data_IF_694323953999
#
_entry.id   IF_694323953999
#
_cell.length_a   1.000
_cell.length_b   1.000
_cell.length_c   1.000
_cell.angle_alpha   90.00
_cell.angle_beta   90.00
_cell.angle_gamma   90.00
#
_symmetry.space_group_name_H-M   'P 1'
#
loop_
_entity.id
_entity.type
_entity.pdbx_description
1 polymer ?
#
# COMPACT_ATOMS: atom_id res chain seq x y z
N UNK A 1 -17.26 -19.55 31.01
CA UNK A 1 -16.46 -17.76 30.87
C UNK A 1 -17.42 -17.07 31.79
N UNK A 2 -17.08 -16.27 32.86
CA UNK A 2 -18.05 -15.07 33.50
C UNK A 2 -18.28 -14.25 32.81
N UNK A 3 -17.09 -13.58 32.14
CA UNK A 3 -17.31 -12.40 31.19
C UNK A 3 -17.12 -12.37 29.97
N UNK A 4 -17.65 -12.07 29.08
CA UNK A 4 -17.08 -12.13 27.65
C UNK A 4 -17.19 -10.78 26.66
N UNK A 5 -16.40 -10.54 26.51
CA UNK A 5 -15.71 -9.10 25.51
C UNK A 5 -15.14 -9.08 23.98
N UNK A 6 -15.93 -7.86 23.88
CA UNK A 6 -16.05 -7.91 22.53
C UNK A 6 -16.51 -6.88 21.45
N UNK A 7 -16.64 -6.37 20.30
CA UNK A 7 -17.11 -5.29 19.69
C UNK A 7 -18.92 -5.90 19.85
N UNK A 8 -19.20 -4.91 19.88
CA UNK A 8 -20.76 -4.62 19.89
C UNK A 8 -21.63 -5.79 18.90
N UNK A 9 -21.26 -5.97 17.31
CA UNK A 9 -21.82 -6.45 16.96
C UNK A 9 -21.12 -7.74 17.23
N UNK A 10 -20.30 -8.46 17.13
CA UNK A 10 -20.03 -9.78 17.79
C UNK A 10 -20.81 -10.29 19.21
N UNK A 11 -20.92 -9.66 20.00
CA UNK A 11 -21.85 -9.63 21.29
C UNK A 11 -23.44 -10.17 20.93
N UNK A 12 -23.75 -9.00 19.99
CA UNK A 12 -24.86 -9.64 19.54
C UNK A 12 -25.27 -10.89 18.76
N UNK A 13 -24.50 -11.16 18.20
CA UNK A 13 -24.57 -12.23 17.26
C UNK A 13 -24.60 -13.84 18.23
N UNK A 14 -24.29 -13.42 19.59
CA UNK A 14 -23.89 -14.68 20.46
C UNK A 14 -25.69 -15.38 21.03
N UNK A 15 -25.42 -16.63 21.04
CA UNK A 15 -27.27 -16.79 21.75
C UNK A 15 -26.52 -16.54 23.40
N UNK A 16 -27.91 -16.83 23.61
CA UNK A 16 -27.38 -16.27 25.20
C UNK A 16 -27.26 -17.16 26.35
N UNK A 17 -26.53 -17.00 26.93
CA UNK A 17 -25.50 -17.36 28.16
C UNK A 17 -25.97 -16.54 29.89
N UNK A 18 -25.31 -17.17 30.79
CA UNK A 18 -25.00 -16.39 31.85
C UNK A 18 -23.99 -15.60 31.94
N UNK A 19 -22.90 -15.36 30.88
CA UNK A 19 -21.68 -14.60 31.28
C UNK A 19 -21.99 -12.94 30.58
N UNK A 20 -22.10 -12.07 31.72
CA UNK A 20 -21.94 -10.83 31.05
C UNK A 20 -20.98 -10.33 30.07
N UNK A 21 -21.81 -9.43 29.25
CA UNK A 21 -21.29 -9.20 28.07
C UNK A 21 -20.54 -7.90 28.48
N UNK A 22 -19.33 -7.96 27.53
CA UNK A 22 -18.57 -6.46 27.91
C UNK A 22 -18.19 -5.79 26.53
N UNK A 23 -18.87 -4.73 25.68
CA UNK A 23 -18.17 -4.62 24.74
C UNK A 23 -17.31 -3.35 24.86
N UNK A 24 -15.88 -3.89 24.93
CA UNK A 24 -14.85 -3.57 25.00
C UNK A 24 -13.93 -4.16 23.75
N UNK A 25 -13.25 -3.46 23.01
CA UNK A 25 -12.24 -4.06 22.37
C UNK A 25 -10.68 -3.02 22.57
N UNK A 26 -10.45 -1.97 23.29
CA UNK A 26 -9.28 -1.61 23.28
C UNK A 26 -8.60 -1.93 24.20
N UNK A 27 -7.55 -2.95 24.00
CA UNK A 27 -6.35 -3.70 25.40
C UNK A 27 -6.64 -3.27 26.54
N UNK A 28 -6.66 -1.96 26.91
CA UNK A 28 -6.22 -1.46 28.15
C UNK A 28 -7.60 -1.59 28.68
N UNK A 29 -8.45 -1.26 27.68
CA UNK A 29 -9.96 -1.04 28.54
C UNK A 29 -10.36 -2.94 28.94
N UNK A 30 -10.09 -3.29 28.48
CA UNK A 30 -10.26 -5.09 28.87
C UNK A 30 -8.89 -5.35 30.12
N UNK A 31 -7.88 -5.21 29.71
CA UNK A 31 -7.41 -5.69 31.21
C UNK A 31 -8.35 -4.82 32.24
N UNK A 32 -8.48 -3.76 32.54
CA UNK A 32 -9.01 -3.05 33.79
C UNK A 32 -10.08 -3.66 34.26
N UNK A 33 -11.18 -3.94 33.52
CA UNK A 33 -12.06 -4.60 33.71
C UNK A 33 -11.84 -6.08 34.18
N UNK A 34 -10.94 -6.63 33.73
CA UNK A 34 -10.58 -8.04 34.06
C UNK A 34 -9.96 -7.85 35.60
N UNK A 35 -9.23 -6.63 36.18
CA UNK A 35 -8.76 -6.61 37.14
C UNK A 35 -10.10 -6.40 37.88
N UNK A 36 -11.17 -5.63 37.67
CA UNK A 36 -11.72 -5.22 38.54
C UNK A 36 -12.96 -5.61 39.06
N UNK A 37 -13.23 -6.90 38.05
CA UNK A 37 -14.20 -7.82 37.84
C UNK A 37 -13.94 -9.10 38.74
N UNK A 38 -12.61 -9.55 38.59
CA UNK A 38 -11.78 -10.76 39.55
C UNK A 38 -12.92 -11.74 39.27
N UNK A 39 -12.96 -12.29 37.97
CA UNK A 39 -13.53 -13.19 37.26
C UNK A 39 -12.09 -14.29 36.92
N UNK A 40 -12.59 -15.45 37.50
CA UNK A 40 -11.83 -16.77 37.14
C UNK A 40 -11.68 -16.97 35.96
N UNK A 41 -11.98 -17.10 35.11
CA UNK A 41 -12.47 -16.78 33.20
C UNK A 41 -13.25 -16.06 32.98
N UNK A 42 -12.89 -15.78 31.67
CA UNK A 42 -13.22 -14.75 30.88
C UNK A 42 -12.72 -15.30 28.86
N UNK A 43 -13.77 -14.37 28.48
CA UNK A 43 -13.49 -15.25 26.99
C UNK A 43 -13.59 -13.44 26.02
N UNK A 44 -12.13 -13.24 25.35
CA UNK A 44 -12.22 -12.25 24.20
C UNK A 44 -12.84 -12.53 22.99
N UNK A 45 -13.87 -11.43 22.24
CA UNK A 45 -14.28 -12.56 21.01
C UNK A 45 -13.62 -11.38 19.99
N UNK A 46 -12.62 -11.92 19.28
CA UNK A 46 -12.34 -11.23 18.29
C UNK A 46 -12.98 -11.76 16.48
N UNK A 47 -13.03 -10.59 15.87
CA UNK A 47 -13.38 -10.71 14.11
C UNK A 47 -12.44 -11.54 13.44
N UNK A 48 -12.48 -13.03 12.71
CA UNK A 48 -11.79 -13.39 11.62
C UNK A 48 -10.63 -14.40 12.86
N UNK A 49 -9.55 -14.20 12.28
CA UNK A 49 -8.24 -15.36 13.14
C UNK A 49 -7.93 -14.37 13.51
N UNK A 50 -7.44 -15.00 14.54
CA UNK A 50 -6.40 -14.15 15.45
C UNK A 50 -4.82 -13.55 15.69
N UNK A 51 -4.28 -14.53 14.04
CA UNK A 51 -3.27 -14.52 13.78
C UNK A 51 -3.18 -13.43 12.53
N UNK A 52 -4.53 -12.98 11.95
CA UNK A 52 -4.49 -12.45 10.87
C UNK A 52 -4.69 -10.93 10.83
N UNK A 53 -3.91 -9.91 11.07
CA UNK A 53 -4.44 -8.58 11.26
C UNK A 53 -5.08 -8.54 12.45
N UNK A 54 -5.41 -9.03 13.50
CA UNK A 54 -6.40 -8.87 14.85
C UNK A 54 -5.93 -8.19 16.00
N UNK A 55 -7.04 -8.03 16.45
CA UNK A 55 -6.67 -6.95 17.85
C UNK A 55 -5.96 -7.80 19.03
N UNK A 56 -5.48 -9.00 18.16
CA UNK A 56 -4.78 -10.09 19.25
C UNK A 56 -3.58 -9.66 19.24
N UNK A 57 -2.92 -9.24 18.56
CA UNK A 57 -1.44 -8.55 18.59
C UNK A 57 -1.05 -7.27 19.42
N UNK A 58 -2.02 -6.77 19.92
CA UNK A 58 -1.91 -5.95 20.88
C UNK A 58 -2.64 -5.99 21.95
N UNK A 59 -3.69 -7.43 21.99
CA UNK A 59 -4.13 -7.50 23.71
C UNK A 59 -3.29 -8.37 23.82
N UNK A 60 -2.66 -9.20 24.09
CA UNK A 60 -1.81 -10.44 24.13
C UNK A 60 -0.48 -9.69 24.93
N UNK A 61 -0.02 -9.10 24.89
CA UNK A 61 0.95 -8.24 25.50
C UNK A 61 0.46 -7.70 26.80
N UNK A 62 -0.29 -6.92 26.17
CA UNK A 62 -0.87 -5.84 27.73
C UNK A 62 -1.72 -6.87 28.61
N UNK A 63 -2.12 -8.25 28.54
CA UNK A 63 -2.81 -8.57 29.17
C UNK A 63 -1.45 -10.02 30.24
N UNK A 64 -0.37 -10.08 29.47
CA UNK A 64 0.63 -10.90 29.51
C UNK A 64 1.29 -10.08 30.41
N UNK A 65 1.51 -8.37 30.46
CA UNK A 65 2.35 -7.97 31.75
C UNK A 65 1.12 -7.55 32.58
N UNK A 66 -0.26 -7.75 32.63
CA UNK A 66 -0.75 -7.47 33.43
C UNK A 66 -0.89 -8.91 34.24
N UNK A 67 -0.48 -10.00 34.03
CA UNK A 67 -0.27 -11.55 34.68
C UNK A 67 -1.16 -12.30 34.31
N UNK A 68 -2.09 -11.97 33.26
CA UNK A 68 -3.12 -13.32 32.67
C UNK A 68 -2.54 -14.34 31.76
N UNK A 69 -2.87 -15.20 32.42
CA UNK A 69 -2.88 -16.52 31.45
C UNK A 69 -4.18 -16.72 30.36
N UNK A 70 -2.98 -16.73 29.31
CA UNK A 70 -4.00 -16.83 28.04
C UNK A 70 -3.86 -17.43 27.21
N UNK A 71 -5.56 -17.95 26.87
CA UNK A 71 -5.29 -19.73 25.69
C UNK A 71 -6.14 -18.55 24.59
N UNK A 72 -5.12 -18.52 23.05
CA UNK A 72 -5.23 -18.53 21.95
C UNK A 72 -6.29 -19.40 21.22
N UNK A 73 -7.44 -19.48 20.66
CA UNK A 73 -8.44 -20.15 19.88
C UNK A 73 -8.33 -19.60 18.45
N UNK A 74 -7.57 -20.26 17.36
CA UNK A 74 -7.46 -19.86 16.06
C UNK A 74 -9.33 -19.75 15.60
N UNK A 75 -9.40 -18.76 14.26
CA UNK A 75 -10.46 -18.59 14.00
C UNK A 75 -10.50 -18.71 12.52
N UNK A 76 -11.43 -18.55 11.65
CA UNK A 76 -11.62 -18.28 10.22
C UNK A 76 -11.61 -16.87 9.67
N UNK A 77 -10.75 -16.40 8.93
CA UNK A 77 -10.73 -14.85 8.51
C UNK A 77 -11.04 -14.51 6.94
N UNK A 78 -11.80 -13.56 6.80
CA UNK A 78 -12.37 -13.40 5.69
C UNK A 78 -11.21 -13.45 4.07
N UNK A 79 -10.33 -13.86 4.76
CA UNK A 79 -9.18 -14.15 3.62
C UNK A 79 -9.37 -15.53 2.99
N UNK A 80 -9.53 -16.41 4.09
CA UNK A 80 -9.92 -18.23 3.60
C UNK A 80 -11.27 -18.19 3.49
N UNK A 81 -11.88 -17.70 3.51
CA UNK A 81 -14.04 -17.87 3.34
C UNK A 81 -13.58 -17.11 1.81
N UNK A 82 -13.27 -15.90 1.55
CA UNK A 82 -12.73 -15.18 0.21
C UNK A 82 -12.37 -16.49 -1.18
N UNK A 83 -11.10 -16.76 -0.14
CA UNK A 83 -10.44 -18.15 -0.82
C UNK A 83 -11.21 -18.93 -1.60
N UNK A 84 -11.91 -19.47 -0.63
CA UNK A 84 -12.95 -21.09 -0.34
C UNK A 84 -13.85 -20.37 -1.52
N UNK A 85 -14.49 -19.24 -1.79
CA UNK A 85 -15.88 -18.88 -2.83
C UNK A 85 -15.05 -18.63 -3.77
N UNK A 86 -13.53 -18.31 -3.74
CA UNK A 86 -13.45 -17.92 -5.05
C UNK A 86 -12.26 -19.40 -5.93
N UNK A 87 -12.66 -20.19 -4.90
CA UNK A 87 -12.10 -21.80 -5.22
C UNK A 87 -10.48 -21.32 -5.49
N UNK A 88 -9.80 -20.71 -4.98
CA UNK A 88 -8.19 -20.20 -5.68
C UNK A 88 -7.63 -20.53 -4.53
N UNK A 89 -6.38 -20.81 -4.13
CA UNK A 89 -5.66 -20.95 -2.88
C UNK A 89 -5.30 -19.43 -3.09
N UNK A 90 -4.84 -18.76 -1.69
CA UNK A 90 -3.85 -17.46 -1.49
C UNK A 90 -2.54 -18.08 -0.80
N UNK A 91 -1.63 -18.64 -0.81
CA UNK A 91 -0.64 -18.88 -1.18
C UNK A 91 0.34 -18.09 -1.74
N UNK A 92 -0.28 -17.93 -3.11
CA UNK A 92 0.26 -16.46 -3.86
C UNK A 92 0.14 -15.26 -4.10
N UNK A 93 -1.11 -14.99 -2.75
CA UNK A 93 -1.33 -13.43 -2.75
C UNK A 93 0.02 -12.99 -1.80
N UNK A 94 -0.17 -11.86 -2.73
CA UNK A 94 0.29 -10.90 -1.24
C UNK A 94 -0.79 -9.98 -0.47
N UNK A 95 -0.35 -10.40 0.85
CA UNK A 95 -1.60 -9.84 2.11
C UNK A 95 -1.31 -8.78 2.79
N UNK A 96 -2.37 -7.50 2.53
CA UNK A 96 -2.17 -6.58 2.83
C UNK A 96 -3.10 -5.99 3.30
N UNK A 97 -3.14 -5.30 4.76
CA UNK A 97 -3.94 -4.66 5.39
C UNK A 97 -4.07 -2.79 5.03
N UNK A 98 -5.26 -2.35 4.40
CA UNK A 98 -5.65 -1.10 3.94
C UNK A 98 -6.69 -0.89 5.70
N UNK A 99 -6.70 -1.22 6.73
CA UNK A 99 -8.05 -1.01 7.58
C UNK A 99 -7.12 -0.08 8.32
N UNK A 100 -7.11 1.09 8.26
CA UNK A 100 -6.26 2.09 9.50
C UNK A 100 -5.05 2.51 9.15
N UNK A 101 -4.68 1.78 8.05
CA UNK A 101 -2.89 1.64 7.55
C UNK A 101 -2.95 2.68 6.49
N UNK A 102 -2.34 3.27 5.93
CA UNK A 102 -1.98 3.57 4.95
C UNK A 102 -1.28 2.27 3.82
N UNK A 103 -1.61 2.29 2.48
CA UNK A 103 -0.61 0.93 1.74
C UNK A 103 -1.11 1.65 0.24
N UNK A 104 0.00 1.73 -0.35
CA UNK A 104 0.21 1.71 -1.92
C UNK A 104 -0.69 0.70 -2.97
N UNK A 105 -1.60 0.84 -2.90
CA UNK A 105 -1.65 -0.47 -4.00
C UNK A 105 -1.37 -1.16 -5.37
N UNK A 106 -1.21 0.31 -5.95
CA UNK A 106 -0.20 0.55 -7.23
C UNK A 106 1.47 -0.42 -7.21
N UNK A 107 2.04 -0.14 -5.81
CA UNK A 107 3.38 -0.76 -5.63
C UNK A 107 3.03 -2.29 -5.38
N UNK A 108 1.91 -2.49 -5.09
CA UNK A 108 1.33 -4.03 -4.07
C UNK A 108 1.37 -4.64 -5.19
N UNK A 109 0.19 -4.03 -6.05
CA UNK A 109 -0.25 -5.02 -7.56
C UNK A 109 1.34 -5.14 -8.51
N UNK A 110 2.30 -3.92 -8.43
CA UNK A 110 3.28 -4.53 -9.21
C UNK A 110 4.57 -5.54 -8.86
N UNK A 111 4.19 -6.63 -7.49
CA UNK A 111 5.45 -7.25 -7.14
C UNK A 111 4.69 -8.37 -7.99
N UNK A 112 4.07 -8.70 -9.14
CA UNK A 112 4.05 -9.57 -9.74
C UNK A 112 3.18 -11.13 -9.21
N UNK A 113 2.43 -10.65 -8.01
CA UNK A 113 1.27 -11.78 -7.35
C UNK A 113 0.21 -10.82 -7.23
N UNK A 114 -0.89 -11.38 -7.20
CA UNK A 114 -2.25 -10.67 -6.94
C UNK A 114 -1.87 -10.43 -5.37
N UNK A 115 -2.72 -9.12 -5.34
CA UNK A 115 -2.68 -8.46 -3.99
C UNK A 115 -4.13 -8.33 -3.10
N UNK A 116 -4.40 -9.46 -1.97
CA UNK A 116 -5.49 -9.13 -1.36
C UNK A 116 -5.22 -8.06 -0.48
N UNK A 117 -6.13 -7.34 -0.24
CA UNK A 117 -6.58 -5.93 0.59
C UNK A 117 -7.77 -6.42 1.71
N UNK A 118 -7.19 -6.29 2.72
CA UNK A 118 -8.37 -6.15 4.03
C UNK A 118 -8.49 -4.18 4.18
N UNK A 119 -10.01 -4.16 3.93
CA UNK A 119 -10.48 -2.51 3.26
C UNK A 119 -10.81 -2.25 4.94
N UNK A 120 -11.06 -1.15 5.02
CA UNK A 120 -11.43 -0.33 5.85
C UNK A 120 -11.49 1.19 6.22
N UNK A 121 -12.14 2.46 6.62
CA UNK A 121 -12.11 3.65 6.97
C UNK A 121 -12.08 4.22 5.79
N UNK A 122 -11.01 4.58 5.79
CA UNK A 122 -10.69 5.70 3.92
C UNK A 122 -10.46 4.91 2.96
N UNK A 123 -9.71 3.73 3.33
CA UNK A 123 -9.68 2.98 2.22
C UNK A 123 -10.28 1.70 1.94
N UNK A 124 -11.75 2.24 0.84
CA UNK A 124 -12.09 1.09 0.71
C UNK A 124 -12.40 0.78 -0.48
N UNK A 125 -12.41 -0.62 -0.91
CA UNK A 125 -12.84 -1.15 -2.33
C UNK A 125 -12.38 0.06 -3.20
N UNK A 126 -13.23 0.66 -3.60
CA UNK A 126 -13.85 1.73 -4.57
C UNK A 126 -12.63 2.50 -4.68
N UNK A 127 -11.60 3.45 -3.70
CA UNK A 127 -10.82 4.48 -3.28
C UNK A 127 -9.55 3.01 -4.13
N UNK A 128 -9.21 1.91 -3.59
CA UNK A 128 -8.43 1.05 -4.07
C UNK A 128 -8.32 0.92 -5.29
N UNK A 129 -8.94 1.03 -6.29
CA UNK A 129 -9.63 0.80 -7.47
C UNK A 129 -9.88 1.85 -8.14
N UNK A 130 -9.92 3.29 -7.58
CA UNK A 130 -9.58 4.41 -7.90
C UNK A 130 -7.91 4.73 -8.33
N UNK A 131 -7.22 4.62 -7.25
CA UNK A 131 -5.81 4.75 -7.50
C UNK A 131 -5.44 4.00 -8.32
N UNK A 132 -5.65 2.58 -8.18
CA UNK A 132 -4.79 1.87 -9.49
C UNK A 132 -5.55 2.58 -10.94
N UNK A 133 -6.96 2.75 -11.33
CA UNK A 133 -7.38 3.88 -12.23
C UNK A 133 -6.61 5.03 -12.51
N UNK A 134 -6.39 5.83 -11.61
CA UNK A 134 -5.32 6.67 -11.91
C UNK A 134 -4.06 6.88 -12.09
N UNK A 135 -3.12 5.25 -11.73
CA UNK A 135 -1.80 5.48 -12.27
C UNK A 135 -1.60 4.34 -13.67
N UNK A 136 -2.85 3.98 -14.37
CA UNK A 136 -3.35 4.17 -15.62
C UNK A 136 -3.47 1.82 -15.83
N UNK A 137 -4.07 1.92 -14.43
CA UNK A 137 -4.48 0.60 -14.49
C UNK A 137 -5.25 0.18 -14.28
N UNK A 138 -6.65 0.75 -15.09
CA UNK A 138 -7.93 1.08 -14.70
C UNK A 138 -8.36 -0.45 -15.66
N UNK A 139 -7.90 -0.84 -16.20
CA UNK A 139 -8.12 -2.50 -16.84
C UNK A 139 -7.86 -3.51 -16.30
N UNK A 140 -7.36 -3.51 -14.63
CA UNK A 140 -6.39 -4.34 -14.30
C UNK A 140 -7.83 -5.62 -13.66
N UNK A 141 -8.37 -6.50 -13.83
CA UNK A 141 -9.23 -7.16 -13.44
C UNK A 141 -9.05 -7.30 -11.24
N UNK A 142 -10.09 -6.89 -10.75
CA UNK A 142 -10.30 -7.33 -9.49
C UNK A 142 -11.27 -8.07 -9.19
N UNK A 143 -11.57 -8.19 -7.73
CA UNK A 143 -12.46 -9.20 -6.70
C UNK A 143 -12.86 -8.47 -5.83
N UNK A 144 -13.84 -8.34 -5.17
CA UNK A 144 -14.94 -7.64 -4.36
C UNK A 144 -15.72 -8.65 -3.70
N UNK A 145 -15.01 -9.05 -2.36
CA UNK A 145 -16.21 -9.86 -1.35
C UNK A 145 -16.72 -9.00 -0.44
N UNK A 146 -18.29 -8.74 -0.04
CA UNK A 146 -18.78 -7.97 0.92
C UNK A 146 -19.44 -9.03 1.85
N UNK A 147 -19.21 -8.90 2.52
CA UNK A 147 -20.37 -9.32 3.91
C UNK A 147 -20.18 -10.57 4.11
N UNK A 148 -19.04 -11.31 3.63
CA UNK A 148 -18.73 -12.51 3.68
C UNK A 148 -18.97 -13.86 4.82
N UNK A 149 -19.77 -14.71 5.47
CA UNK A 149 -20.30 -15.28 5.62
C UNK A 149 -21.62 -15.00 6.33
N UNK A 150 -21.64 -13.68 6.06
CA UNK A 150 -22.81 -13.03 6.60
C UNK A 150 -24.55 -13.01 5.22
N UNK A 151 -25.51 -12.90 5.55
CA UNK A 151 -27.01 -13.15 4.87
C UNK A 151 -26.79 -12.11 4.20
N UNK A 152 -25.57 -11.07 3.53
CA UNK A 152 -25.54 -10.16 2.66
C UNK A 152 -24.09 -10.37 1.70
N UNK A 153 -23.81 -11.63 1.81
CA UNK A 153 -22.74 -12.07 1.37
C UNK A 153 -22.89 -12.11 -0.34
N UNK A 154 -22.00 -11.16 -1.01
CA UNK A 154 -21.73 -10.80 -1.86
C UNK A 154 -20.42 -11.11 -2.59
N UNK A 155 -20.45 -11.73 -4.06
CA UNK A 155 -18.89 -11.53 -4.47
C UNK A 155 -18.98 -10.68 -5.99
N UNK A 156 -17.96 -9.65 -6.13
CA UNK A 156 -18.58 -8.50 -7.50
C UNK A 156 -16.84 -8.95 -8.22
N UNK A 157 -17.12 -8.86 -9.36
CA UNK A 157 -16.08 -9.40 -10.59
C UNK A 157 -16.17 -7.62 -11.68
N UNK A 158 -14.95 -7.59 -11.58
CA UNK A 158 -14.75 -6.47 -12.87
C UNK A 158 -13.35 -5.77 -12.90
N UNK A 159 -12.88 -4.89 -13.40
CA UNK A 159 -12.00 -3.41 -14.12
C UNK A 159 -12.24 -2.81 -12.71
N UNK A 160 -10.86 -2.44 -12.16
CA UNK A 160 -10.55 -1.34 -11.15
C UNK A 160 -10.99 -0.38 -11.85
N UNK A 161 -11.44 -0.06 -12.76
CA UNK A 161 -11.97 1.12 -13.55
C UNK A 161 -13.72 1.65 -13.13
N UNK A 162 -14.33 0.05 -13.74
CA UNK A 162 -15.62 -0.15 -13.51
C UNK A 162 -15.72 -0.37 -11.74
N UNK A 163 -15.02 -0.68 -10.39
CA UNK A 163 -15.51 -1.01 -9.65
C UNK A 163 -14.88 0.49 -8.32
N UNK A 164 -14.28 1.18 -9.51
CA UNK A 164 -13.81 2.69 -8.51
C UNK A 164 -15.07 3.56 -8.90
N UNK A 165 -16.37 3.49 -9.33
CA UNK A 165 -17.50 3.97 -9.50
C UNK A 165 -18.69 3.62 -8.66
N UNK A 166 -18.35 2.15 -7.81
CA UNK A 166 -18.83 1.16 -6.59
C UNK A 166 -19.17 1.64 -5.38
N UNK A 167 -20.18 1.48 -5.13
CA UNK A 167 -20.64 1.52 -3.66
C UNK A 167 -20.24 0.42 -2.94
N UNK A 168 -19.33 0.06 -1.72
CA UNK A 168 -19.35 -1.20 -0.99
C UNK A 168 -20.23 -1.31 0.47
N UNK A 169 -20.19 -2.23 1.08
CA UNK A 169 -20.28 -2.53 2.21
C UNK A 169 -19.03 -2.15 3.06
N UNK A 170 -19.51 -1.58 4.25
CA UNK A 170 -17.74 -1.44 4.71
C UNK A 170 -17.24 -2.20 5.63
N UNK A 171 -17.40 -3.92 4.96
CA UNK A 171 -17.19 -5.44 5.60
C UNK A 171 -16.70 -6.00 4.19
N UNK A 172 -15.77 -5.30 3.59
CA UNK A 172 -15.27 -5.62 2.07
C UNK A 172 -13.81 -5.98 2.59
N UNK A 173 -13.51 -6.87 1.47
CA UNK A 173 -11.97 -7.31 0.64
C UNK A 173 -12.28 -7.10 -0.59
N UNK A 174 -10.55 -7.13 -1.02
CA UNK A 174 -10.69 -6.55 -2.37
C UNK A 174 -9.38 -7.81 -2.99
N UNK A 175 -9.21 -8.45 -3.75
CA UNK A 175 -8.49 -8.70 -4.48
C UNK A 175 -7.83 -7.97 -5.91
N UNK A 176 -6.65 -7.82 -6.02
CA UNK A 176 -6.22 -7.42 -7.49
C UNK A 176 -5.49 -7.97 -7.73
N UNK A 177 -5.39 -8.47 -9.55
CA UNK A 177 -4.69 -9.30 -10.16
C UNK A 177 -3.03 -8.72 -10.16
N UNK A 178 -2.44 -9.39 -10.14
CA UNK A 178 -0.73 -8.88 -10.64
C UNK A 178 -0.92 -7.87 -11.89
N UNK A 179 -0.36 -6.55 -11.44
CA UNK A 179 -0.22 -5.71 -12.66
C UNK A 179 1.11 -6.22 -14.42
N UNK A 180 0.97 -5.84 -15.02
CA UNK A 180 1.89 -6.33 -16.14
C UNK A 180 2.86 -5.95 -15.87
N UNK A 181 3.87 -6.71 -15.47
CA UNK A 181 5.27 -5.44 -15.21
C UNK A 181 6.57 -6.86 -16.54
N UNK A 182 7.15 -5.56 -17.15
CA UNK A 182 8.04 -6.36 -17.63
C UNK A 182 9.23 -7.04 -17.22
N UNK A 183 9.96 -7.95 -17.74
CA UNK A 183 10.75 -8.68 -16.52
C UNK A 183 11.93 -7.36 -16.52
N UNK A 184 12.65 -7.74 -15.02
CA UNK A 184 13.32 -6.99 -14.62
C UNK A 184 14.51 -6.95 -15.54
N UNK A 185 15.03 -5.66 -15.96
CA UNK A 185 16.44 -5.46 -16.91
C UNK A 185 17.50 -5.30 -15.82
N UNK A 186 18.69 -5.30 -16.01
CA UNK A 186 19.23 -3.99 -15.42
C UNK A 186 19.67 -2.91 -15.97
N UNK A 187 20.28 -1.78 -15.22
CA UNK A 187 20.23 -0.12 -15.81
C UNK A 187 20.53 -0.19 -17.33
N UNK A 188 20.28 1.23 -17.29
CA UNK A 188 20.55 1.45 -18.95
C UNK A 188 19.52 1.02 -20.35
N UNK A 189 19.06 1.52 -19.82
CA UNK A 189 17.90 1.00 -21.07
C UNK A 189 18.50 1.69 -22.18
N UNK A 190 18.54 1.57 -23.73
CA UNK A 190 18.81 2.08 -25.01
C UNK A 190 17.82 3.39 -24.79
N UNK A 191 19.06 4.70 -25.43
CA UNK A 191 18.26 5.92 -25.65
C UNK A 191 17.03 5.67 -26.81
N UNK A 192 17.06 5.39 -27.51
CA UNK A 192 15.98 4.96 -28.47
C UNK A 192 14.59 4.33 -28.20
N UNK A 193 14.73 3.49 -26.72
CA UNK A 193 13.80 2.99 -26.42
C UNK A 193 12.68 4.03 -25.47
N UNK A 194 13.03 5.18 -25.26
CA UNK A 194 12.05 6.28 -24.63
C UNK A 194 11.44 6.84 -25.92
N UNK A 195 10.22 7.71 -25.69
CA UNK A 195 9.05 8.46 -26.65
C UNK A 195 10.23 9.44 -25.85
N UNK A 196 10.71 10.50 -26.93
CA UNK A 196 11.37 12.12 -26.59
C UNK A 196 10.73 12.83 -27.62
N UNK A 197 10.41 14.15 -27.26
CA UNK A 197 10.68 15.23 -27.69
C UNK A 197 11.59 16.63 -27.86
N UNK A 198 10.97 17.74 -27.59
CA UNK A 198 11.91 18.35 -27.66
C UNK A 198 12.46 18.60 -26.19
N UNK A 199 12.45 17.90 -25.09
CA UNK A 199 12.70 17.67 -23.85
C UNK A 199 14.10 17.14 -23.65
N UNK A 200 14.99 17.58 -22.89
CA UNK A 200 16.63 17.07 -22.68
C UNK A 200 15.97 15.68 -22.27
N UNK A 201 17.23 14.59 -22.65
CA UNK A 201 17.11 13.64 -21.84
C UNK A 201 18.34 13.21 -21.19
N UNK A 202 18.70 12.85 -19.92
CA UNK A 202 19.83 11.49 -19.08
C UNK A 202 20.10 10.61 -20.46
N UNK A 203 20.86 11.01 -20.96
CA UNK A 203 21.87 10.01 -21.45
C UNK A 203 21.89 8.48 -20.93
N UNK A 204 22.02 7.30 -21.76
CA UNK A 204 22.22 5.77 -21.37
C UNK A 204 23.24 5.50 -20.22
N UNK A 205 23.94 6.12 -20.12
CA UNK A 205 25.62 5.75 -19.41
C UNK A 205 25.39 6.37 -18.08
N UNK A 206 25.04 7.85 -18.48
CA UNK A 206 24.76 8.88 -17.13
C UNK A 206 23.55 8.74 -16.20
N UNK A 207 22.58 7.87 -17.07
CA UNK A 207 21.38 6.80 -16.16
C UNK A 207 22.13 5.52 -15.38
N UNK A 208 22.99 4.91 -16.06
CA UNK A 208 23.33 3.72 -15.64
C UNK A 208 24.23 3.77 -14.35
N UNK A 209 25.20 5.33 -14.41
CA UNK A 209 25.60 5.40 -13.45
C UNK A 209 24.94 6.09 -12.09
N UNK A 210 23.65 6.67 -12.44
CA UNK A 210 23.02 6.88 -11.66
C UNK A 210 22.38 6.08 -10.85
N UNK A 211 21.60 5.43 -11.47
CA UNK A 211 21.18 3.95 -10.75
C UNK A 211 22.12 3.22 -9.82
N UNK A 212 23.33 2.75 -10.33
CA UNK A 212 24.51 1.72 -9.36
C UNK A 212 24.76 2.69 -8.39
N UNK A 213 25.04 4.95 -8.03
CA UNK A 213 25.16 5.29 -7.40
C UNK A 213 24.04 5.33 -6.38
N UNK A 214 23.05 5.44 -6.56
CA UNK A 214 21.43 5.55 -5.72
C UNK A 214 21.87 3.72 -5.40
N UNK A 215 22.11 2.96 -5.91
CA UNK A 215 21.90 1.47 -5.10
C UNK A 215 20.65 1.15 -5.00
N UNK A 216 19.41 1.30 -5.88
CA UNK A 216 17.91 0.83 -5.55
C UNK A 216 17.81 -0.27 -5.29
N UNK A 217 17.01 -0.78 -4.08
CA UNK A 217 16.24 -2.25 -3.91
C UNK A 217 15.12 -1.65 -3.90
N UNK A 218 14.21 -2.73 -4.32
CA UNK A 218 12.85 -3.42 -4.43
C UNK A 218 12.09 -2.52 -3.12
N UNK A 219 12.40 -2.46 -2.07
CA UNK A 219 11.77 -1.64 -1.13
C UNK A 219 11.94 -0.48 -0.87
N UNK A 220 12.77 0.39 -1.73
CA UNK A 220 13.15 2.03 -1.66
C UNK A 220 11.73 2.19 -2.17
N UNK A 221 11.53 3.55 -1.60
CA UNK A 221 10.76 4.72 -2.37
C UNK A 221 11.87 5.89 -2.96
N UNK A 222 11.61 6.17 -4.18
CA UNK A 222 12.82 6.92 -4.68
C UNK A 222 12.05 8.27 -5.38
N UNK A 223 12.59 9.25 -5.31
CA UNK A 223 12.19 10.76 -5.93
C UNK A 223 12.77 11.21 -7.16
N UNK A 224 12.48 11.31 -8.54
CA UNK A 224 13.03 11.56 -9.39
C UNK A 224 12.81 13.69 -9.54
N UNK A 225 13.36 14.60 -9.21
CA UNK A 225 13.09 16.05 -9.06
C UNK A 225 13.59 16.46 -10.34
N UNK A 226 12.73 17.31 -11.23
CA UNK A 226 13.03 17.57 -12.13
C UNK A 226 13.01 16.46 -13.87
N UNK A 227 12.13 15.51 -13.59
CA UNK A 227 12.28 14.07 -14.32
C UNK A 227 12.22 14.35 -15.52
N UNK A 228 12.22 15.62 -16.54
CA UNK A 228 12.40 15.62 -17.96
C UNK A 228 10.74 15.08 -18.55
N UNK A 229 11.81 13.92 -19.59
CA UNK A 229 11.27 12.75 -20.09
C UNK A 229 11.18 11.41 -19.56
N UNK A 230 10.99 11.49 -18.16
CA UNK A 230 10.92 10.40 -17.25
C UNK A 230 12.06 9.55 -17.23
N UNK A 231 13.17 9.44 -18.23
CA UNK A 231 13.83 8.21 -18.67
C UNK A 231 14.30 7.74 -17.02
N UNK A 232 15.00 8.81 -16.22
CA UNK A 232 15.55 7.85 -14.62
C UNK A 232 14.44 7.56 -14.24
N UNK A 233 13.08 8.25 -14.30
CA UNK A 233 11.98 8.09 -13.12
C UNK A 233 11.54 6.11 -13.48
N UNK A 234 11.52 5.79 -15.07
CA UNK A 234 11.48 4.37 -15.30
C UNK A 234 12.06 3.50 -14.68
N UNK A 235 13.44 4.06 -15.25
CA UNK A 235 14.26 2.72 -14.57
C UNK A 235 14.55 3.10 -13.08
N UNK A 236 14.31 4.32 -12.22
CA UNK A 236 14.34 3.54 -10.76
C UNK A 236 12.80 3.02 -10.31
N UNK A 237 12.24 2.91 -11.09
CA UNK A 237 10.51 2.32 -11.07
C UNK A 237 10.68 0.90 -11.39
N UNK A 238 11.48 0.68 -12.15
CA UNK A 238 11.66 -1.01 -12.85
C UNK A 238 12.45 -1.37 -11.59
N UNK A 239 13.16 -0.82 -10.83
CA UNK A 239 13.56 -2.01 -9.21
C UNK A 239 13.33 -1.35 -8.17
N UNK A 240 13.13 -0.28 -8.33
CA UNK A 240 12.26 0.20 -6.49
C UNK A 240 10.80 -0.27 -6.48
N UNK A 241 10.81 0.25 -4.72
CA UNK A 241 9.45 -0.28 -4.73
C UNK A 241 8.19 0.48 -5.05
N UNK A 242 8.36 2.38 -5.53
CA UNK A 242 7.20 3.73 -6.09
C UNK A 242 8.50 4.40 -6.26
N UNK A 243 8.22 5.09 -7.24
CA UNK A 243 8.96 6.39 -7.81
C UNK A 243 8.16 7.85 -8.14
N UNK A 244 8.23 8.58 -7.04
CA UNK A 244 8.00 9.70 -7.42
C UNK A 244 8.67 10.66 -8.50
N UNK A 245 8.51 11.15 -9.69
CA UNK A 245 9.00 11.83 -10.74
C UNK A 245 7.98 13.42 -10.64
N UNK A 246 9.04 14.33 -10.37
CA UNK A 246 8.31 15.86 -10.07
C UNK A 246 9.05 16.52 -10.86
N UNK A 247 7.72 17.13 -12.29
CA UNK A 247 8.19 18.06 -12.95
C UNK A 247 6.91 18.61 -13.39
N UNK A 248 7.05 20.22 -13.51
CA UNK A 248 6.61 21.20 -13.99
C UNK A 248 6.38 21.62 -15.74
N UNK A 249 7.01 20.86 -16.54
CA UNK A 249 6.83 21.50 -17.92
C UNK A 249 5.67 20.78 -18.36
N UNK A 250 4.24 20.80 -18.85
CA UNK A 250 3.34 20.35 -19.30
C UNK A 250 3.78 18.81 -20.43
N UNK A 251 5.03 19.52 -21.49
CA UNK A 251 5.50 18.51 -22.27
C UNK A 251 6.33 16.97 -21.66
N UNK A 252 6.84 17.85 -20.62
CA UNK A 252 8.12 16.71 -19.90
C UNK A 252 6.47 15.54 -18.85
N UNK A 253 5.73 16.50 -18.59
CA UNK A 253 5.02 15.29 -18.05
C UNK A 253 3.96 14.50 -18.87
N UNK A 254 3.44 15.15 -19.93
CA UNK A 254 2.67 14.15 -20.75
C UNK A 254 3.96 12.94 -21.54
N UNK A 255 5.33 13.30 -21.53
CA UNK A 255 6.05 12.24 -21.75
C UNK A 255 6.82 11.36 -21.17
N UNK A 256 6.42 11.56 -19.46
CA UNK A 256 6.62 10.79 -18.30
C UNK A 256 5.44 9.92 -18.63
N UNK A 257 4.09 10.25 -18.63
CA UNK A 257 3.19 9.35 -18.98
C UNK A 257 3.07 8.23 -19.79
N UNK A 258 3.36 9.14 -21.12
CA UNK A 258 3.27 7.83 -22.34
C UNK A 258 5.11 6.96 -22.19
N UNK A 259 5.73 7.30 -21.70
CA UNK A 259 6.97 6.21 -21.30
C UNK A 259 6.54 5.52 -20.14
N UNK A 260 6.01 5.89 -18.99
CA UNK A 260 5.03 5.21 -18.58
C UNK A 260 4.34 3.64 -18.30
N UNK A 261 3.58 3.93 -19.62
CA UNK A 261 2.72 3.21 -20.03
C UNK A 261 3.56 1.96 -21.04
N UNK A 262 4.38 3.15 -21.70
CA UNK A 262 4.95 1.98 -22.81
C UNK A 262 6.04 1.08 -21.96
N UNK A 263 6.78 1.31 -20.92
CA UNK A 263 7.46 0.63 -19.98
C UNK A 263 6.49 -0.03 -19.15
N UNK A 264 5.46 0.10 -18.69
CA UNK A 264 4.95 -1.14 -17.75
C UNK A 264 5.03 -0.35 -16.25
N UNK A 265 6.02 0.66 -16.01
CA UNK A 265 6.32 1.26 -15.12
C UNK A 265 5.14 1.75 -14.05
N UNK A 266 4.22 1.22 -13.65
CA UNK A 266 2.75 1.80 -12.94
C UNK A 266 3.20 2.40 -11.56
N UNK A 267 4.29 1.72 -10.97
CA UNK A 267 4.73 2.59 -10.21
C UNK A 267 5.20 3.45 -10.14
N UNK A 268 5.68 4.59 -11.23
CA UNK A 268 5.62 5.72 -11.59
C UNK A 268 4.75 7.05 -11.29
N UNK A 269 4.96 7.54 -10.22
CA UNK A 269 3.91 8.75 -9.94
C UNK A 269 4.27 9.89 -10.24
N UNK A 270 3.12 10.65 -10.89
CA UNK A 270 3.59 11.76 -11.37
C UNK A 270 3.26 12.79 -10.63
N UNK A 271 3.88 13.56 -9.87
CA UNK A 271 3.96 15.21 -9.33
C UNK A 271 3.79 16.15 -10.17
N UNK A 272 3.05 17.08 -10.57
CA UNK A 272 3.23 17.90 -11.56
C UNK A 272 3.47 19.59 -10.33
N UNK A 273 4.63 20.21 -10.93
CA UNK A 273 4.77 21.25 -10.08
C UNK A 273 6.25 21.42 -9.55
N UNK A 274 6.64 22.35 -9.57
CA UNK A 274 8.07 22.78 -8.85
C UNK A 274 8.79 22.21 -7.68
N UNK A 275 9.67 21.59 -7.51
CA UNK A 275 10.45 21.57 -6.05
C UNK A 275 10.72 22.82 -5.76
N UNK A 276 11.00 23.02 -4.30
CA UNK A 276 10.38 21.84 -3.21
C UNK A 276 9.17 21.63 -3.29
N UNK A 277 8.29 22.43 -3.29
CA UNK A 277 6.35 22.27 -2.62
C UNK A 277 6.41 21.83 -3.24
N UNK A 278 6.13 21.23 -4.52
CA UNK A 278 5.49 19.56 -5.17
C UNK A 278 6.44 18.42 -4.40
N UNK A 279 7.25 18.60 -3.40
CA UNK A 279 7.63 17.56 -3.13
C UNK A 279 7.46 17.51 -1.19
N UNK A 280 6.69 18.33 -0.60
CA UNK A 280 6.56 18.34 0.42
C UNK A 280 4.98 17.44 1.14
N UNK A 281 4.42 16.81 -0.17
CA UNK A 281 3.33 15.80 0.31
C UNK A 281 3.70 14.50 -0.17
N UNK A 282 4.87 13.99 -0.49
CA UNK A 282 5.09 13.41 -1.10
C UNK A 282 5.71 12.15 0.42
N UNK A 283 5.47 10.82 -0.25
CA UNK A 283 6.48 9.69 1.14
C UNK A 283 8.06 10.08 1.40
N UNK A 284 8.11 9.93 2.59
CA UNK A 284 9.28 10.31 2.63
C UNK A 284 11.14 9.24 1.76
N UNK A 285 11.34 9.79 1.10
CA UNK A 285 12.60 8.97 0.17
C UNK A 285 13.66 8.03 0.84
N UNK A 286 13.73 6.81 0.52
CA UNK A 286 14.92 6.26 0.34
C UNK A 286 16.28 6.46 -0.45
N UNK A 287 15.75 6.76 -1.90
CA UNK A 287 16.74 7.02 -2.87
C UNK A 287 15.77 8.31 -3.45
N UNK A 288 16.78 9.61 -3.63
CA UNK A 288 16.45 10.87 -4.96
C UNK A 288 17.50 11.43 -5.57
N UNK A 289 17.19 11.12 -6.68
CA UNK A 289 17.80 11.75 -8.34
C UNK A 289 17.55 13.50 -7.84
N UNK A 290 18.52 13.89 -8.42
CA UNK A 290 18.39 15.56 -8.85
C UNK A 290 18.66 15.83 -10.15
N UNK A 291 18.09 15.84 -11.20
CA UNK A 291 18.23 16.11 -12.53
C UNK A 291 18.09 17.39 -12.79
N UNK A 292 16.86 18.36 -12.39
CA UNK A 292 16.88 20.03 -13.02
C UNK A 292 16.50 20.41 -11.66
N UNK A 293 17.05 21.41 -10.71
CA UNK A 293 16.67 22.33 -9.92
C UNK A 293 16.20 23.31 -9.79
N UNK A 294 16.55 24.01 -11.11
CA UNK A 294 16.34 25.53 -11.10
C UNK A 294 16.64 26.44 -10.48
N UNK A 295 18.18 26.55 -9.76
CA UNK A 295 18.66 27.03 -8.99
C UNK A 295 18.45 27.31 -7.43
N UNK A 296 17.29 25.95 -6.78
CA UNK A 296 16.85 25.81 -5.65
C UNK A 296 17.08 24.00 -5.27
N UNK A 297 18.62 24.09 -5.21
CA UNK A 297 18.87 22.77 -5.01
C UNK A 297 19.69 22.41 -3.65
N UNK A 298 19.75 24.04 -3.28
CA UNK A 298 19.90 23.69 -1.24
C UNK A 298 18.54 23.46 -0.69
N UNK A 299 17.82 24.14 -1.23
CA UNK A 299 16.09 24.03 -0.31
C UNK A 299 15.78 22.35 -1.16
N UNK A 300 15.85 22.10 -1.82
CA UNK A 300 15.57 20.54 -2.06
C UNK A 300 16.13 19.87 -1.27
N UNK A 301 17.68 20.02 -1.09
CA UNK A 301 18.65 19.36 -0.45
C UNK A 301 17.88 18.85 1.14
N UNK A 302 17.78 20.21 1.49
CA UNK A 302 17.41 20.35 3.02
C UNK A 302 16.25 19.59 2.98
N UNK A 303 14.96 19.82 2.10
CA UNK A 303 13.84 19.12 2.33
C UNK A 303 14.32 17.33 2.13
N UNK A 304 14.74 17.34 1.49
CA UNK A 304 15.02 15.52 1.56
C UNK A 304 15.80 15.19 2.76
N UNK A 305 16.74 16.00 3.19
CA UNK A 305 17.41 15.39 4.70
C UNK A 305 16.36 15.50 5.97
N UNK A 306 15.77 16.35 5.96
CA UNK A 306 14.80 16.86 6.80
C UNK A 306 13.34 15.49 6.60
N UNK A 307 13.15 14.69 5.65
CA UNK A 307 12.15 14.15 5.16
C UNK A 307 12.58 12.57 5.89
N UNK A 308 13.97 12.43 5.44
CA UNK A 308 14.49 11.52 5.77
C UNK A 308 16.30 11.46 5.92
N UNK A 309 17.32 11.59 6.60
CA UNK A 309 18.33 11.61 6.84
C UNK A 309 19.54 10.76 6.17
N UNK A 310 18.90 9.09 6.46
CA UNK A 310 19.39 8.62 5.82
C UNK A 310 19.59 8.35 3.84
N UNK A 311 18.52 9.18 3.51
CA UNK A 311 18.27 8.88 2.48
C UNK A 311 19.70 8.78 0.62
N UNK A 312 19.67 8.14 0.20
CA UNK A 312 21.01 8.64 -0.60
C UNK A 312 20.53 9.90 -2.19
N UNK A 313 21.41 10.33 -2.52
CA UNK A 313 21.33 11.45 -3.13
C UNK A 313 22.53 11.38 -4.26
N UNK A 314 21.73 11.60 -5.48
CA UNK A 314 23.08 11.56 -6.45
C UNK A 314 21.97 12.80 -7.36
N UNK A 315 22.80 13.83 -7.67
CA UNK A 315 22.36 15.24 -8.05
C UNK A 315 23.32 15.27 -9.46
N UNK A 316 22.94 15.40 -10.51
CA UNK A 316 23.60 15.67 -11.66
C UNK A 316 24.11 17.29 -11.91
N UNK A 317 25.08 17.63 -12.21
CA UNK A 317 25.89 18.91 -12.43
C UNK A 317 26.09 18.93 -13.59
N UNK A 318 25.41 20.15 -14.69
CA UNK A 318 26.09 20.51 -16.02
C UNK A 318 27.14 21.42 -15.43
N UNK A 319 28.26 21.65 -15.88
CA UNK A 319 29.70 22.45 -15.79
C UNK A 319 29.59 23.17 -16.67
#
# INVERSE_FOLDING_TARGET
AEGIFGSRRLLEGLPPSGAQRVAAVQPEEIRDHLIHAGWAESCVILSGDTGFYSGAKRLLPVLAAAGFTTTVLPGISSLQVFSARLKRSWQDWRLCSAHGVAVDPVAEVCHGKPAFFLTGGSLTPAELCRQLTEAGLGGLQVTVGEDLSGEGERISHGTAENMAERTFSSLSVLLAEAAPRPPRRTPGLPDEAFLRGKVPMTKQEIRSAILAKLAVTPQDICWDVGAGTGSVSVELALQGRSVWAVERQAEACELIRKNRAKFSAWNLHLQEGTAPEACETLPAPDAVFVGGSGRRRQEILTLVVRRNPKARICVSAIA
#
